data_IF_344185185972
#
_entry.id   IF_344185185972
#
_cell.length_a   1.000
_cell.length_b   1.000
_cell.length_c   1.000
_cell.angle_alpha   90.00
_cell.angle_beta   90.00
_cell.angle_gamma   90.00
#
_symmetry.space_group_name_H-M   'P 1'
#
loop_
_entity.id
_entity.type
_entity.pdbx_description
1 polymer ?
#
# COMPACT_ATOMS: atom_id res chain seq x y z
N UNK A 1 42.88 -14.34 -18.06
CA UNK A 1 41.98 -13.42 -18.02
C UNK A 1 40.78 -13.34 -19.05
N UNK A 2 40.60 -14.39 -19.36
CA UNK A 2 38.95 -14.64 -20.22
C UNK A 2 38.16 -15.39 -18.89
N UNK A 3 38.62 -15.48 -17.46
CA UNK A 3 37.91 -16.15 -16.29
C UNK A 3 37.25 -15.49 -15.33
N UNK A 4 37.82 -14.18 -15.94
CA UNK A 4 37.74 -12.66 -15.19
C UNK A 4 35.96 -11.65 -15.34
N UNK A 5 36.73 -12.07 -16.84
CA UNK A 5 35.43 -11.26 -18.07
C UNK A 5 33.88 -12.49 -17.67
N UNK A 6 34.04 -13.51 -17.22
CA UNK A 6 32.57 -14.43 -17.24
C UNK A 6 32.40 -14.19 -15.84
N UNK A 7 32.87 -13.79 -14.52
CA UNK A 7 32.83 -13.48 -13.47
C UNK A 7 32.07 -11.91 -13.41
N UNK A 8 32.52 -11.17 -13.90
CA UNK A 8 32.09 -9.96 -14.05
C UNK A 8 30.81 -9.61 -15.01
N UNK A 9 30.67 -10.40 -15.99
CA UNK A 9 29.51 -10.56 -16.47
C UNK A 9 28.31 -11.45 -15.78
N UNK A 10 29.11 -12.28 -15.32
CA UNK A 10 27.53 -12.97 -13.95
C UNK A 10 27.44 -12.06 -13.05
N UNK A 11 28.41 -11.24 -11.97
CA UNK A 11 28.40 -10.35 -11.15
C UNK A 11 27.31 -9.15 -11.99
N UNK A 12 27.29 -8.72 -13.02
CA UNK A 12 26.82 -7.23 -13.58
C UNK A 12 25.44 -7.85 -14.54
N UNK A 13 25.40 -9.31 -14.60
CA UNK A 13 23.94 -10.34 -14.98
C UNK A 13 22.80 -9.88 -13.48
N UNK A 14 23.51 -11.09 -12.73
CA UNK A 14 23.01 -10.21 -11.45
C UNK A 14 22.38 -9.45 -10.73
N UNK A 15 23.39 -8.45 -10.37
CA UNK A 15 23.11 -7.36 -10.12
C UNK A 15 21.69 -6.54 -11.23
N UNK A 16 22.14 -7.22 -12.41
CA UNK A 16 20.72 -6.23 -13.25
C UNK A 16 19.71 -7.22 -12.81
N UNK A 17 19.58 -8.30 -12.23
CA UNK A 17 18.74 -9.42 -11.88
C UNK A 17 17.98 -8.54 -11.08
N UNK A 18 18.86 -8.19 -10.19
CA UNK A 18 18.68 -7.42 -8.67
C UNK A 18 17.47 -6.11 -8.64
N UNK A 19 18.05 -5.19 -9.64
CA UNK A 19 17.02 -4.50 -10.20
C UNK A 19 15.81 -3.89 -10.54
N UNK A 20 15.46 -5.28 -10.83
CA UNK A 20 14.43 -5.87 -12.11
C UNK A 20 13.08 -5.82 -10.76
N UNK A 21 13.31 -5.82 -9.38
CA UNK A 21 12.07 -6.14 -8.76
C UNK A 21 11.85 -5.30 -7.81
N UNK A 22 11.81 -3.92 -8.09
CA UNK A 22 11.14 -2.66 -7.31
C UNK A 22 9.90 -1.97 -8.08
N UNK A 23 9.05 -3.30 -8.86
CA UNK A 23 7.72 -2.22 -9.34
C UNK A 23 7.20 -1.95 -8.61
N UNK A 24 7.23 -0.51 -7.39
CA UNK A 24 6.07 0.01 -6.88
C UNK A 24 6.77 1.77 -7.20
N UNK A 25 6.71 1.70 -8.13
CA UNK A 25 6.57 3.04 -9.17
C UNK A 25 5.10 3.17 -9.40
N UNK A 26 4.64 4.45 -8.18
CA UNK A 26 3.22 5.11 -8.86
C UNK A 26 1.95 5.32 -8.42
N UNK A 27 1.75 4.34 -7.54
CA UNK A 27 0.27 5.22 -6.83
C UNK A 27 0.24 5.33 -4.94
N UNK A 28 1.38 3.91 -4.47
CA UNK A 28 1.23 3.20 -3.55
C UNK A 28 2.53 4.43 -2.04
N UNK A 29 1.77 5.62 -1.74
CA UNK A 29 2.62 6.27 -0.72
C UNK A 29 1.85 6.29 1.04
N UNK A 30 2.75 5.24 1.37
CA UNK A 30 2.41 5.25 2.61
C UNK A 30 2.43 6.19 3.34
N UNK A 31 3.59 7.52 3.37
CA UNK A 31 3.85 8.64 3.84
C UNK A 31 2.74 9.59 3.61
N UNK A 32 1.61 9.74 2.47
CA UNK A 32 0.76 10.79 2.33
C UNK A 32 -0.69 10.04 2.94
N UNK A 33 -0.75 8.94 3.94
CA UNK A 33 -1.63 8.39 4.67
C UNK A 33 -0.90 8.94 5.91
N UNK A 34 -0.23 9.84 6.48
CA UNK A 34 0.57 9.91 7.69
C UNK A 34 -1.16 10.51 8.78
N UNK A 35 -1.95 11.74 7.74
CA UNK A 35 -2.30 12.14 8.64
C UNK A 35 -4.14 10.96 9.29
N UNK A 36 -4.13 9.75 8.41
CA UNK A 36 -5.23 8.60 8.76
C UNK A 36 -4.56 7.79 9.70
N UNK A 37 -3.66 7.82 10.32
CA UNK A 37 -2.63 6.95 11.56
C UNK A 37 -4.12 6.77 12.64
N UNK A 38 -4.88 8.06 13.22
CA UNK A 38 -5.25 8.34 14.45
C UNK A 38 -6.58 7.18 13.55
N UNK A 39 -7.47 7.62 12.87
CA UNK A 39 -8.28 6.19 12.28
C UNK A 39 -8.03 5.11 11.86
N UNK A 40 -6.70 5.09 11.66
CA UNK A 40 -6.61 3.09 10.55
C UNK A 40 -6.03 2.86 12.08
N UNK A 41 -6.16 3.32 13.69
CA UNK A 41 -6.04 2.71 14.63
C UNK A 41 -7.88 2.56 15.10
N UNK A 42 -8.42 3.50 14.64
CA UNK A 42 -10.06 3.31 15.33
C UNK A 42 -9.98 4.24 16.63
N UNK A 43 -9.20 5.01 17.13
CA UNK A 43 -8.95 6.09 17.91
C UNK A 43 -9.40 7.43 17.95
N UNK A 44 -9.89 7.63 16.26
CA UNK A 44 -10.42 9.22 16.18
C UNK A 44 -10.82 8.71 14.67
N UNK A 45 -12.16 9.60 13.91
CA UNK A 45 -12.72 10.00 12.83
C UNK A 45 -11.69 10.57 11.87
N UNK A 46 -11.75 10.06 10.48
CA UNK A 46 -10.93 10.37 9.52
C UNK A 46 -10.89 11.84 9.30
N UNK A 47 -9.82 13.09 9.39
CA UNK A 47 -9.85 14.46 8.77
C UNK A 47 -10.19 13.86 7.68
N UNK A 48 -10.15 15.61 6.99
CA UNK A 48 -10.40 16.05 5.87
C UNK A 48 -9.13 15.77 5.27
N UNK A 49 -8.18 16.30 5.30
CA UNK A 49 -6.66 15.23 4.95
C UNK A 49 -6.57 13.95 4.67
N UNK A 50 -6.95 13.12 5.84
CA UNK A 50 -7.18 11.71 5.53
C UNK A 50 -7.90 11.39 4.22
N UNK A 51 -9.47 11.85 4.05
CA UNK A 51 -9.87 11.21 3.75
C UNK A 51 -9.29 11.85 1.91
N UNK A 52 -9.05 13.05 1.54
CA UNK A 52 -8.11 13.35 0.50
C UNK A 52 -7.09 12.66 -0.18
N UNK A 53 -6.21 12.05 1.13
CA UNK A 53 -4.95 11.09 0.92
C UNK A 53 -5.60 9.77 0.11
N UNK A 54 -6.42 9.62 0.92
CA UNK A 54 -7.39 8.22 0.50
C UNK A 54 -8.02 8.12 -0.49
N UNK A 55 -8.65 9.03 -0.92
CA UNK A 55 -9.52 9.40 -2.39
C UNK A 55 -8.25 9.35 -3.60
N UNK A 56 -7.38 10.25 -3.04
CA UNK A 56 -6.03 10.07 -4.28
C UNK A 56 -4.96 9.40 -4.07
N UNK A 57 -4.72 8.65 -3.28
CA UNK A 57 -4.82 6.61 -3.15
C UNK A 57 -5.36 5.27 -3.37
N UNK A 58 -6.38 5.97 -2.75
CA UNK A 58 -7.52 4.66 -3.05
C UNK A 58 -8.25 4.63 -4.60
N UNK A 59 -8.22 5.98 -5.11
CA UNK A 59 -8.91 6.54 -6.39
C UNK A 59 -7.74 5.88 -7.56
N UNK A 60 -6.84 5.95 -7.34
CA UNK A 60 -5.76 5.49 -8.79
C UNK A 60 -5.87 4.02 -9.32
N UNK A 61 -5.80 3.54 -10.27
CA UNK A 61 -5.76 2.37 -10.72
C UNK A 61 -4.30 1.63 -9.69
N UNK A 62 -4.91 0.14 -9.37
CA UNK A 62 -4.62 -0.38 -7.84
C UNK A 62 -4.43 0.18 -6.86
N UNK A 63 -4.83 1.18 -6.14
CA UNK A 63 -4.95 2.11 -5.45
C UNK A 63 -5.71 1.36 -4.48
N UNK A 64 -6.73 0.64 -4.43
CA UNK A 64 -7.19 -0.69 -3.39
C UNK A 64 -6.36 -1.61 -2.88
N UNK A 65 -5.88 -2.08 -3.82
CA UNK A 65 -4.82 -3.41 -3.74
C UNK A 65 -3.58 -2.57 -2.77
N UNK A 66 -3.32 -1.90 -3.29
CA UNK A 66 -2.19 -0.88 -2.66
C UNK A 66 -2.64 -0.38 -1.07
N UNK A 67 -3.35 -0.11 -0.71
CA UNK A 67 -4.01 -0.09 0.80
C UNK A 67 -4.27 -1.61 1.47
N UNK A 68 -4.80 -1.92 0.90
CA UNK A 68 -4.92 -3.47 0.98
C UNK A 68 -3.28 -3.64 1.82
N UNK A 69 -2.43 -4.19 1.12
CA UNK A 69 -1.15 -4.06 1.34
C UNK A 69 -0.78 -3.42 2.51
N UNK A 70 -0.52 -2.22 1.84
CA UNK A 70 -0.13 -1.67 3.43
C UNK A 70 -0.85 -1.55 4.50
N UNK A 71 -1.88 -1.70 4.68
CA UNK A 71 -3.06 -1.89 6.00
C UNK A 71 -2.05 -2.85 6.30
N UNK A 72 -1.77 -4.42 5.75
CA UNK A 72 -1.61 -5.55 6.28
C UNK A 72 0.09 -5.82 6.57
N UNK A 73 0.89 -4.78 6.15
CA UNK A 73 2.27 -4.75 5.84
C UNK A 73 3.02 -4.72 7.68
N UNK A 74 3.74 -5.55 7.45
CA UNK A 74 4.75 -5.26 9.01
C UNK A 74 5.04 -3.51 9.37
N UNK A 75 5.22 -2.92 9.03
CA UNK A 75 5.39 -1.55 9.36
C UNK A 75 4.20 -0.91 9.72
N UNK A 76 2.42 -1.23 9.12
CA UNK A 76 0.96 -0.58 9.69
C UNK A 76 1.07 -2.18 10.76
N UNK A 77 1.59 -2.74 11.20
CA UNK A 77 1.39 -3.72 12.44
C UNK A 77 2.18 -2.90 13.75
N UNK A 78 3.45 -2.53 12.96
CA UNK A 78 4.53 -1.76 14.06
C UNK A 78 3.81 -0.73 14.61
N UNK A 79 3.30 0.19 13.55
CA UNK A 79 2.50 1.58 13.80
C UNK A 79 1.14 1.58 14.57
N UNK A 80 0.81 0.26 14.93
CA UNK A 80 -0.43 -0.41 15.72
C UNK A 80 -1.81 -0.08 15.02
N UNK A 81 -1.64 0.10 13.72
CA UNK A 81 -3.14 -0.18 12.52
C UNK A 81 -3.51 -1.44 12.68
N UNK A 82 -4.52 -0.86 12.83
CA UNK A 82 -6.24 -1.80 13.13
C UNK A 82 -6.64 -2.01 11.50
N UNK A 83 -6.64 -3.23 11.11
CA UNK A 83 -6.91 -3.87 9.64
C UNK A 83 -8.42 -2.96 9.12
N UNK A 84 -9.05 -3.90 10.18
CA UNK A 84 -10.87 -3.35 10.22
C UNK A 84 -10.85 -2.02 10.54
N UNK A 85 -10.49 -1.39 11.07
CA UNK A 85 -11.18 0.02 11.23
C UNK A 85 -10.07 0.89 9.78
N UNK A 86 -8.85 0.64 9.53
CA UNK A 86 -8.01 0.74 8.03
C UNK A 86 -9.51 0.82 6.91
N UNK A 87 -9.37 -0.28 6.82
CA UNK A 87 -10.34 -0.99 5.91
C UNK A 87 -11.48 0.02 5.58
N UNK A 88 -12.22 0.45 6.68
CA UNK A 88 -13.70 1.27 7.31
C UNK A 88 -13.38 2.92 7.01
N UNK A 89 -12.18 2.87 6.39
CA UNK A 89 -12.19 4.24 6.19
C UNK A 89 -12.32 4.97 5.00
N UNK A 90 -12.35 4.19 3.65
CA UNK A 90 -12.95 4.57 2.30
C UNK A 90 -14.42 5.09 2.84
N UNK A 91 -15.26 3.95 3.55
CA UNK A 91 -16.41 4.64 3.37
C UNK A 91 -16.72 5.52 4.96
N UNK A 92 -16.42 5.65 5.90
CA UNK A 92 -15.99 6.61 6.96
C UNK A 92 -15.87 8.27 6.26
N UNK A 93 -15.60 8.20 5.28
CA UNK A 93 -14.78 9.04 4.26
C UNK A 93 -15.81 9.64 3.04
N UNK A 94 -16.97 8.94 3.32
CA UNK A 94 -17.74 8.38 1.86
C UNK A 94 -17.75 8.51 0.85
N UNK A 95 -16.14 7.63 0.42
CA UNK A 95 -15.69 7.00 -0.61
C UNK A 95 -16.47 5.94 -1.39
N UNK A 96 -16.38 5.72 -2.76
CA UNK A 96 -16.96 4.94 -3.72
C UNK A 96 -16.13 3.45 -3.31
N UNK A 97 -16.01 2.35 -2.61
CA UNK A 97 -15.31 0.97 -2.49
C UNK A 97 -16.01 0.62 -4.18
N UNK A 98 -14.89 -0.25 -4.95
CA UNK A 98 -15.06 -1.16 -6.36
C UNK A 98 -16.02 -2.35 -5.39
N UNK A 99 -17.15 -2.74 -6.08
CA UNK A 99 -17.77 -3.59 -5.89
C UNK A 99 -16.95 -5.14 -5.98
N UNK A 100 -17.10 -5.75 -4.75
CA UNK A 100 -16.65 -6.98 -4.70
C UNK A 100 -15.13 -7.20 -4.26
N UNK A 101 -14.73 -6.04 -3.79
CA UNK A 101 -13.02 -5.55 -3.60
C UNK A 101 -12.92 -6.18 -2.41
N UNK A 102 -11.85 -7.67 -2.12
CA UNK A 102 -11.72 -8.36 -0.97
C UNK A 102 -9.71 -8.28 -1.06
N UNK A 103 -9.67 -7.97 0.15
CA UNK A 103 -8.07 -7.66 0.96
C UNK A 103 -7.74 -9.27 1.50
N UNK A 104 -7.14 -9.69 1.22
CA UNK A 104 -6.45 -10.68 1.71
C UNK A 104 -7.80 -11.95 2.40
N UNK A 105 -8.57 -11.98 1.13
CA UNK A 105 -10.15 -12.80 0.96
C UNK A 105 -10.90 -12.61 1.97
N UNK A 106 -10.85 -11.19 2.54
CA UNK A 106 -12.07 -10.28 3.29
C UNK A 106 -12.48 -9.31 2.79
N UNK A 107 -13.50 -9.38 2.46
CA UNK A 107 -14.37 -8.28 2.03
C UNK A 107 -14.23 -6.81 2.71
N UNK A 108 -13.93 -5.63 1.83
CA UNK A 108 -13.74 -4.41 2.41
C UNK A 108 -15.02 -4.02 2.30
N UNK A 109 -15.35 -3.53 3.78
CA UNK A 109 -16.83 -2.63 4.25
C UNK A 109 -17.39 -1.62 3.26
N UNK A 110 -18.33 -1.92 2.34
CA UNK A 110 -18.67 -0.91 1.50
C UNK A 110 -18.58 -1.29 0.11
N UNK A 111 -18.42 -2.88 -0.21
CA UNK A 111 -17.78 -3.36 -1.12
C UNK A 111 -18.71 -4.13 -1.75
#
# INVERSE_FOLDING_TARGET
>A
MAKVFGSVAVAVGVLLVLAAVVQGQGACNAATLQPCLAASKGTAAPTTQCCAAVKNVGGAAGGPQCLCSLTTSALARANGVNPDAAMAIPQKCGLAVPKGFTCNNKPVPGS
#
